data_IF_262429497996
#
_entry.id   IF_262429497996
#
_cell.length_a   1.000
_cell.length_b   1.000
_cell.length_c   1.000
_cell.angle_alpha   90.00
_cell.angle_beta   90.00
_cell.angle_gamma   90.00
#
_symmetry.space_group_name_H-M   'P 1'
#
loop_
_entity.id
_entity.type
_entity.pdbx_description
1 polymer ?
#
# COMPACT_ATOMS: atom_id res chain seq x y z
N UNK A 1 10.77 -3.08 4.20
CA UNK A 1 10.38 -4.17 5.21
C UNK A 1 9.38 -4.56 6.10
N UNK A 2 8.48 -4.86 6.03
CA UNK A 2 7.46 -4.67 6.86
C UNK A 2 6.62 -5.89 7.66
N UNK A 3 6.96 -5.69 8.71
CA UNK A 3 6.12 -7.03 9.18
C UNK A 3 4.35 -7.97 9.07
N UNK A 4 3.82 -6.74 8.58
CA UNK A 4 2.40 -7.61 8.07
C UNK A 4 2.63 -7.59 6.25
N UNK A 5 3.35 -7.34 6.07
CA UNK A 5 4.04 -7.30 4.32
C UNK A 5 4.50 -8.87 4.42
N UNK A 6 5.52 -9.39 4.94
CA UNK A 6 5.86 -10.42 5.43
C UNK A 6 4.95 -11.31 6.20
N UNK A 7 3.54 -11.62 7.24
CA UNK A 7 2.99 -12.49 6.78
C UNK A 7 2.02 -12.41 5.63
N UNK A 8 1.36 -11.61 5.30
CA UNK A 8 0.63 -11.35 3.73
C UNK A 8 1.23 -12.72 2.95
N UNK A 9 2.60 -12.45 2.59
CA UNK A 9 3.23 -13.48 1.92
C UNK A 9 3.85 -14.64 2.34
N UNK A 10 3.67 -15.11 3.29
CA UNK A 10 3.33 -16.12 4.08
C UNK A 10 1.79 -17.03 3.27
N UNK A 11 1.02 -16.53 3.46
CA UNK A 11 -0.13 -16.72 3.20
C UNK A 11 -0.33 -17.07 1.95
N UNK A 12 0.22 -16.00 1.44
CA UNK A 12 0.54 -16.32 -0.61
C UNK A 12 0.83 -17.80 -0.82
N UNK A 13 2.30 -18.25 -0.11
CA UNK A 13 3.16 -19.59 -0.30
C UNK A 13 2.27 -20.60 0.13
N UNK A 14 1.67 -20.26 1.60
CA UNK A 14 0.76 -21.75 1.67
C UNK A 14 -0.30 -21.78 0.92
N UNK A 15 -1.23 -20.60 0.37
CA UNK A 15 -2.43 -21.05 -0.71
C UNK A 15 -1.51 -21.65 -1.87
N UNK A 16 -0.20 -21.20 -2.58
CA UNK A 16 0.42 -22.06 -3.26
C UNK A 16 0.94 -23.42 -3.47
N UNK A 17 1.45 -23.58 -2.28
CA UNK A 17 1.53 -24.72 -1.95
C UNK A 17 0.61 -25.88 -1.73
N UNK A 18 -0.82 -25.29 -0.74
CA UNK A 18 -2.01 -26.79 -0.96
C UNK A 18 -2.42 -26.70 -2.17
N UNK A 19 -2.29 -25.51 -3.08
CA UNK A 19 -2.38 -25.83 -4.67
C UNK A 19 -1.94 -26.52 -5.57
N UNK A 20 -1.06 -27.20 -5.04
CA UNK A 20 0.14 -28.05 -5.64
C UNK A 20 1.06 -26.93 -6.20
N UNK A 21 1.41 -25.92 -5.96
CA UNK A 21 2.48 -24.98 -6.98
C UNK A 21 1.86 -24.54 -7.81
N UNK A 22 0.46 -24.64 -7.64
CA UNK A 22 -0.42 -23.46 -8.66
C UNK A 22 -0.63 -21.65 -8.10
N UNK A 23 -0.44 -20.81 -8.83
CA UNK A 23 -0.45 -19.53 -8.92
C UNK A 23 -1.56 -19.31 -8.31
N UNK A 24 -2.20 -19.64 -7.73
CA UNK A 24 -3.83 -19.16 -6.98
C UNK A 24 -4.33 -18.21 -6.12
N UNK A 25 -2.54 -17.63 -5.68
CA UNK A 25 -2.85 -16.22 -4.91
C UNK A 25 -1.52 -15.63 -4.92
N UNK A 26 -1.69 -14.03 -4.90
CA UNK A 26 -0.52 -12.96 -5.45
C UNK A 26 -0.28 -12.16 -4.12
N UNK A 27 0.86 -11.34 -3.89
CA UNK A 27 1.42 -10.28 -3.37
C UNK A 27 0.64 -9.27 -4.37
N UNK A 28 0.01 -8.03 -3.85
CA UNK A 28 -0.30 -6.60 -4.25
C UNK A 28 0.53 -5.85 -3.24
N UNK A 29 1.95 -5.42 -3.61
CA UNK A 29 2.61 -4.81 -2.76
C UNK A 29 2.47 -3.39 -2.68
N UNK A 30 1.83 -2.49 -3.84
CA UNK A 30 1.44 -1.26 -3.91
C UNK A 30 0.29 -1.24 -2.98
N UNK A 31 -0.11 -2.32 -2.81
CA UNK A 31 -1.38 -1.49 -1.75
C UNK A 31 -0.87 -1.69 -0.39
N UNK A 32 0.41 -2.30 0.05
CA UNK A 32 0.79 -2.56 1.54
C UNK A 32 1.13 -1.27 1.75
N UNK A 33 0.00 -0.89 3.24
CA UNK A 33 0.45 0.98 4.22
C UNK A 33 1.65 0.58 4.49
N UNK A 34 2.36 1.78 4.31
CA UNK A 34 3.66 1.70 5.54
C UNK A 34 3.27 2.95 6.50
N UNK A 35 3.64 2.76 7.52
CA UNK A 35 3.55 4.05 8.39
C UNK A 35 5.18 4.32 8.77
N UNK A 36 5.33 5.77 9.47
CA UNK A 36 6.62 5.96 10.16
C UNK A 36 6.08 6.56 11.59
N UNK A 37 6.16 6.06 12.62
CA UNK A 37 5.76 6.21 13.69
C UNK A 37 6.85 7.39 14.22
N UNK A 38 6.59 8.54 14.06
CA UNK A 38 7.16 9.93 14.79
C UNK A 38 6.25 10.57 15.21
N UNK A 39 6.81 11.30 15.53
CA UNK A 39 5.58 12.23 16.27
C UNK A 39 5.80 13.91 14.98
N UNK A 40 4.30 14.27 14.37
CA UNK A 40 3.55 13.53 14.33
C UNK A 40 3.87 12.21 13.52
N UNK A 41 3.24 11.18 13.34
CA UNK A 41 3.20 9.51 12.68
C UNK A 41 3.08 10.22 10.97
N UNK A 42 3.50 9.14 10.36
CA UNK A 42 3.48 9.68 8.69
C UNK A 42 2.97 8.41 8.28
N UNK A 43 1.53 8.36 8.00
CA UNK A 43 1.21 6.54 6.66
C UNK A 43 0.80 6.80 5.52
N UNK A 44 0.97 6.22 4.51
CA UNK A 44 0.79 5.78 3.05
C UNK A 44 0.53 4.59 2.74
N UNK A 45 -0.42 4.54 1.53
CA UNK A 45 -0.76 3.36 0.99
C UNK A 45 -1.11 3.61 -0.52
N UNK A 46 -0.80 3.13 -1.13
CA UNK A 46 -0.68 3.13 -3.04
C UNK A 46 0.54 3.50 -3.39
N UNK A 47 -0.03 4.34 -4.64
CA UNK A 47 0.58 5.75 -5.44
C UNK A 47 1.12 6.37 -4.42
N UNK A 48 1.76 7.41 -4.37
CA UNK A 48 1.87 8.79 -4.45
C UNK A 48 1.63 9.47 -5.40
N UNK A 49 1.42 10.91 -5.43
CA UNK A 49 0.83 11.63 -6.48
C UNK A 49 1.77 11.79 -7.64
N UNK A 50 2.99 11.57 -7.18
CA UNK A 50 4.54 11.47 -8.03
C UNK A 50 4.18 10.61 -9.10
N UNK A 51 4.34 9.62 -8.19
CA UNK A 51 3.93 7.52 -9.00
C UNK A 51 2.66 7.63 -9.94
N UNK A 52 1.73 8.03 -9.04
CA UNK A 52 0.24 8.12 -9.90
C UNK A 52 1.06 8.64 -11.21
N UNK A 53 1.06 10.03 -11.28
CA UNK A 53 1.10 11.00 -12.29
C UNK A 53 2.62 10.70 -13.78
N UNK A 54 3.26 9.80 -13.04
CA UNK A 54 4.11 9.24 -13.98
C UNK A 54 4.14 7.97 -14.90
N UNK A 55 2.58 7.54 -13.76
CA UNK A 55 2.22 6.20 -14.36
C UNK A 55 0.95 6.23 -15.18
N UNK A 56 0.05 7.00 -15.30
CA UNK A 56 -0.91 7.81 -15.61
C UNK A 56 -1.20 8.54 -16.37
N UNK A 57 -0.46 9.82 -16.34
CA UNK A 57 -0.02 10.85 -16.62
C UNK A 57 -0.52 11.91 -15.97
N UNK A 58 -0.01 13.13 -16.06
CA UNK A 58 -0.55 14.73 -14.99
C UNK A 58 -2.06 14.86 -15.28
N UNK A 59 -2.67 14.69 -16.66
CA UNK A 59 -3.97 15.04 -16.62
C UNK A 59 -4.76 14.55 -16.26
N UNK A 60 -4.58 12.74 -15.88
CA UNK A 60 -5.16 11.83 -14.90
C UNK A 60 -5.47 12.20 -13.42
N UNK A 61 -4.77 12.44 -13.00
CA UNK A 61 -4.75 12.68 -11.25
C UNK A 61 -5.43 13.72 -11.12
N UNK A 62 -5.72 13.45 -9.79
CA UNK A 62 -6.85 14.42 -9.10
C UNK A 62 -5.93 14.22 -7.67
N UNK A 63 -5.73 15.45 -7.60
CA UNK A 63 -4.95 15.67 -5.81
C UNK A 63 -5.90 16.34 -4.38
N UNK A 64 -6.16 15.74 -3.88
CA UNK A 64 -7.33 16.32 -2.85
C UNK A 64 -6.45 16.14 -1.31
N UNK A 65 -6.63 17.70 -0.53
CA UNK A 65 -5.80 17.58 0.27
C UNK A 65 -6.67 18.02 1.77
N UNK A 66 -6.66 18.08 2.83
CA UNK A 66 -7.46 17.99 4.16
C UNK A 66 -6.21 18.83 4.74
N UNK A 67 -6.49 19.83 6.05
CA UNK A 67 -5.85 19.55 7.03
C UNK A 67 -6.67 19.57 8.23
N UNK A 68 -5.54 19.19 9.12
CA UNK A 68 -6.43 18.70 10.58
C UNK A 68 -6.27 19.87 11.49
N UNK A 69 -5.69 20.66 11.04
CA UNK A 69 -6.25 21.95 11.72
C UNK A 69 -7.87 22.41 12.03
N UNK A 70 -8.37 21.81 11.30
CA UNK A 70 -10.00 21.54 10.81
C UNK A 70 -10.53 20.42 11.60
N UNK A 71 -9.58 19.60 11.95
CA UNK A 71 -10.24 18.17 12.13
C UNK A 71 -10.91 17.96 13.68
N UNK A 72 -12.23 17.71 13.86
CA UNK A 72 -12.80 17.22 14.43
C UNK A 72 -11.85 16.25 15.79
N UNK A 73 -11.28 15.62 15.51
CA UNK A 73 -10.87 14.56 16.41
C UNK A 73 -9.40 15.27 17.60
#
# INVERSE_FOLDING_TARGET
MLFHSAVRQSLVVAHCIAAGGQAVDRMHFDAVPMTVFTEPELAHAGLTSAQAEDALGASAVAVTRYDYAHDSR
#
